data_IF_470054555617
#
_entry.id   IF_470054555617
#
_cell.length_a   1.000
_cell.length_b   1.000
_cell.length_c   1.000
_cell.angle_alpha   90.00
_cell.angle_beta   90.00
_cell.angle_gamma   90.00
#
_symmetry.space_group_name_H-M   'P 1'
#
loop_
_entity.id
_entity.type
_entity.pdbx_description
1 polymer ?
#
# COMPACT_ATOMS: atom_id res chain seq x y z
N UNK A 1 22.89 102.86 18.79
CA UNK A 1 23.15 102.99 17.70
C UNK A 1 23.56 101.37 17.24
N UNK A 2 23.72 101.12 15.78
CA UNK A 2 24.13 100.40 15.08
C UNK A 2 23.95 99.15 14.45
N UNK A 3 23.28 98.74 14.07
CA UNK A 3 23.41 98.35 12.51
C UNK A 3 23.19 96.63 12.44
N UNK A 4 22.07 96.30 12.39
CA UNK A 4 21.40 94.94 11.63
C UNK A 4 22.70 94.39 10.10
N UNK A 5 22.83 93.35 10.53
CA UNK A 5 22.78 92.68 9.51
C UNK A 5 22.01 91.03 9.35
N UNK A 6 20.98 91.09 8.19
CA UNK A 6 20.33 89.76 7.77
C UNK A 6 21.88 88.81 7.09
N UNK A 7 21.46 87.65 7.09
CA UNK A 7 22.26 86.77 6.42
C UNK A 7 21.13 85.69 6.16
N UNK A 8 20.62 85.26 5.16
CA UNK A 8 19.59 84.77 4.54
C UNK A 8 20.65 83.20 4.14
N UNK A 9 19.63 82.32 4.97
CA UNK A 9 20.36 80.54 4.81
C UNK A 9 19.29 80.33 3.88
N UNK A 10 19.57 79.59 2.73
CA UNK A 10 18.93 78.81 1.56
C UNK A 10 18.90 77.47 1.98
N UNK A 11 18.08 77.32 2.45
CA UNK A 11 17.55 75.21 3.36
C UNK A 11 17.46 74.54 1.87
N UNK A 12 18.12 73.88 1.58
CA UNK A 12 18.47 73.32 0.47
C UNK A 12 17.44 71.87 1.07
N UNK A 13 16.34 71.86 0.72
CA UNK A 13 15.36 69.87 1.55
C UNK A 13 15.61 68.93 0.19
N UNK A 14 16.79 68.18 0.39
CA UNK A 14 16.84 66.82 -0.20
C UNK A 14 15.91 65.86 0.29
N UNK A 15 14.70 65.65 -0.06
CA UNK A 15 13.51 64.59 -0.28
C UNK A 15 14.60 63.25 -0.65
N UNK A 16 15.13 62.53 -0.11
CA UNK A 16 15.47 61.37 0.15
C UNK A 16 13.79 60.32 -0.23
N UNK A 17 13.59 60.10 -1.52
CA UNK A 17 12.58 58.47 -1.87
C UNK A 17 13.95 57.63 -1.11
N UNK A 18 13.14 57.05 -0.40
CA UNK A 18 13.24 55.94 -0.07
C UNK A 18 12.24 54.48 -0.76
N UNK A 19 12.68 54.29 -2.25
CA UNK A 19 12.37 53.00 -2.58
C UNK A 19 12.43 51.81 -1.72
N UNK A 20 11.35 51.49 -0.71
CA UNK A 20 11.38 50.85 -0.28
C UNK A 20 10.54 49.29 -1.41
N UNK A 21 12.23 48.79 -1.42
CA UNK A 21 11.63 47.06 -2.11
C UNK A 21 10.75 46.46 -1.40
N UNK A 22 9.53 46.19 -1.55
CA UNK A 22 8.36 45.30 -0.88
C UNK A 22 8.91 43.66 -1.60
N UNK A 23 9.90 43.29 -0.90
CA UNK A 23 10.14 41.66 -0.79
C UNK A 23 8.57 41.18 -0.89
N UNK A 24 8.91 40.26 -1.91
CA UNK A 24 7.66 39.31 -1.91
C UNK A 24 7.57 38.60 -1.12
N UNK A 25 6.42 38.68 -0.52
CA UNK A 25 6.60 38.41 0.86
C UNK A 25 6.41 36.56 0.80
N UNK A 26 7.11 36.39 0.98
CA UNK A 26 7.36 34.41 1.21
C UNK A 26 5.83 34.13 1.06
N UNK A 27 4.76 33.44 -0.10
CA UNK A 27 4.09 32.70 -0.08
C UNK A 27 4.38 31.59 1.12
N UNK A 28 3.61 31.39 1.94
CA UNK A 28 4.11 29.73 2.46
C UNK A 28 3.98 28.53 1.87
N UNK A 29 4.76 28.04 1.45
CA UNK A 29 4.50 26.63 0.85
C UNK A 29 3.64 26.05 0.48
N UNK A 30 2.42 25.31 -0.46
CA UNK A 30 1.22 25.12 -0.25
C UNK A 30 1.69 23.41 0.25
N UNK A 31 1.23 22.84 1.12
CA UNK A 31 1.09 21.69 1.91
C UNK A 31 0.11 20.66 1.45
N UNK A 32 0.78 19.49 1.10
CA UNK A 32 -0.24 18.33 0.85
C UNK A 32 -0.02 17.34 2.11
N UNK A 33 -1.15 16.86 2.92
CA UNK A 33 -0.87 16.33 4.23
C UNK A 33 -1.50 14.69 4.20
N UNK A 34 -0.77 13.63 4.83
CA UNK A 34 -0.60 12.79 4.89
C UNK A 34 -1.09 12.00 6.27
N UNK A 35 -2.45 11.70 6.36
CA UNK A 35 -2.50 11.06 7.51
C UNK A 35 -2.51 9.72 7.71
N UNK A 36 -1.31 8.86 8.51
CA UNK A 36 -0.76 7.78 8.73
C UNK A 36 -1.11 7.59 9.93
N UNK A 37 -2.04 6.04 10.32
CA UNK A 37 -2.83 5.01 10.69
C UNK A 37 -1.65 4.22 11.03
N UNK A 38 -0.34 4.48 11.51
CA UNK A 38 0.98 3.46 11.64
C UNK A 38 0.68 2.56 12.95
N UNK A 39 1.09 1.55 12.67
CA UNK A 39 1.45 0.51 13.63
C UNK A 39 2.71 0.11 13.66
N UNK A 40 3.45 0.60 14.65
CA UNK A 40 4.78 -0.03 15.17
C UNK A 40 5.13 -0.50 16.48
N UNK A 41 4.47 -0.96 16.99
CA UNK A 41 4.38 -1.85 18.43
C UNK A 41 3.34 -3.20 18.48
N UNK A 42 3.55 -3.93 19.38
CA UNK A 42 2.61 -5.28 18.90
C UNK A 42 2.57 -5.78 18.39
N UNK A 43 2.07 -7.11 17.79
CA UNK A 43 2.18 -8.18 17.19
C UNK A 43 2.78 -8.15 16.11
N UNK A 44 2.64 -7.08 15.42
CA UNK A 44 2.59 -6.49 13.87
C UNK A 44 3.45 -5.54 13.85
N UNK A 45 4.33 -4.63 14.77
CA UNK A 45 5.13 -3.53 15.36
C UNK A 45 6.44 -3.54 13.85
N UNK A 46 6.98 -5.03 13.96
CA UNK A 46 8.31 -4.98 13.22
C UNK A 46 7.86 -4.87 11.68
N UNK A 47 6.38 -5.38 11.40
CA UNK A 47 6.41 -4.99 9.61
C UNK A 47 5.97 -3.93 9.83
N UNK A 48 4.97 -3.24 10.81
CA UNK A 48 5.07 -2.32 10.54
C UNK A 48 5.46 -0.84 10.40
N UNK A 49 6.72 -1.24 11.31
CA UNK A 49 8.37 -0.44 11.39
C UNK A 49 8.78 -0.33 9.69
N UNK A 50 9.26 -1.10 9.12
CA UNK A 50 9.35 -1.18 7.51
C UNK A 50 8.52 -0.50 6.63
N UNK A 51 7.19 -0.85 6.87
CA UNK A 51 6.22 -0.38 5.73
C UNK A 51 6.29 1.21 6.41
N UNK A 52 5.73 1.72 7.63
CA UNK A 52 5.54 3.47 7.31
C UNK A 52 7.37 4.40 7.11
N UNK A 53 8.15 2.93 7.76
CA UNK A 53 9.15 3.96 7.43
C UNK A 53 9.64 3.75 5.99
N UNK A 54 9.05 3.10 4.90
CA UNK A 54 9.79 3.16 3.82
C UNK A 54 8.72 4.29 3.12
N UNK A 55 7.65 4.26 3.94
CA UNK A 55 6.76 5.92 3.08
C UNK A 55 6.77 6.86 3.95
N UNK A 56 7.76 7.13 4.86
CA UNK A 56 8.32 8.31 5.25
C UNK A 56 9.40 8.76 4.36
N UNK A 57 10.12 8.03 4.03
CA UNK A 57 11.76 8.15 3.87
C UNK A 57 11.47 8.64 2.20
N UNK A 58 10.16 7.89 1.77
CA UNK A 58 9.99 8.62 0.07
C UNK A 58 9.59 9.75 0.39
N UNK A 59 8.71 10.33 1.60
CA UNK A 59 8.11 11.64 1.72
C UNK A 59 9.37 12.53 1.78
N UNK A 60 10.22 12.19 2.50
CA UNK A 60 11.49 12.86 3.13
C UNK A 60 12.32 13.22 1.54
N UNK A 61 12.34 11.95 0.76
CA UNK A 61 12.91 11.86 -0.85
C UNK A 61 12.45 12.92 -1.83
N UNK A 62 11.15 12.95 -1.52
CA UNK A 62 10.46 13.55 -2.49
C UNK A 62 10.54 15.36 -2.11
N UNK A 63 10.31 15.97 -1.00
CA UNK A 63 10.84 16.68 0.10
C UNK A 63 11.96 17.35 -0.26
N UNK A 64 13.30 16.88 -0.43
CA UNK A 64 14.41 16.97 -0.55
C UNK A 64 14.63 17.46 -2.03
N UNK A 65 13.65 16.90 -3.08
CA UNK A 65 13.61 17.20 -4.30
C UNK A 65 12.67 18.40 -4.88
N UNK A 66 12.12 18.79 -3.62
CA UNK A 66 11.54 19.80 -4.20
C UNK A 66 9.51 19.83 -3.89
N UNK A 67 9.57 18.79 -3.47
CA UNK A 67 8.44 18.49 -3.37
C UNK A 67 7.19 17.76 -4.27
N UNK A 68 6.07 18.12 -4.29
CA UNK A 68 4.97 17.28 -4.95
C UNK A 68 5.14 18.37 -6.07
N UNK A 69 6.02 18.92 -7.65
CA UNK A 69 6.07 19.68 -8.29
C UNK A 69 5.71 21.18 -7.27
N UNK A 70 6.26 21.54 -6.35
CA UNK A 70 6.71 22.72 -5.42
C UNK A 70 5.86 22.49 -4.34
N UNK A 71 4.66 21.24 -4.10
CA UNK A 71 3.84 21.38 -2.82
C UNK A 71 4.35 20.47 -1.78
N UNK A 72 5.00 20.95 -0.82
CA UNK A 72 5.82 20.37 0.55
C UNK A 72 4.57 18.83 0.77
N UNK A 73 5.24 17.92 0.99
CA UNK A 73 4.58 16.87 2.06
C UNK A 73 4.60 17.37 3.14
N UNK A 74 3.45 17.16 3.95
CA UNK A 74 3.66 16.69 5.62
C UNK A 74 2.74 15.72 5.90
N UNK A 75 3.20 15.41 6.65
CA UNK A 75 2.41 14.04 7.65
C UNK A 75 2.16 14.05 9.17
N UNK A 76 1.21 13.29 9.61
CA UNK A 76 1.70 13.05 11.47
C UNK A 76 0.92 11.15 11.60
N UNK A 77 2.11 10.68 12.41
CA UNK A 77 1.32 9.29 12.94
C UNK A 77 0.43 9.39 13.97
N UNK A 78 -0.07 8.28 13.89
CA UNK A 78 -0.63 7.86 14.72
C UNK A 78 -1.24 6.65 15.13
N UNK A 79 -0.56 5.91 16.27
CA UNK A 79 -0.05 4.28 16.55
C UNK A 79 -1.65 3.52 16.81
N UNK A 80 -1.64 2.87 15.87
CA UNK A 80 -3.25 2.31 15.98
C UNK A 80 -3.07 0.94 16.69
N UNK A 81 -1.82 0.68 17.08
CA UNK A 81 -1.57 -1.41 17.69
C UNK A 81 -2.21 -2.04 16.79
N UNK A 82 -2.05 -1.77 15.17
CA UNK A 82 -3.44 -2.80 14.29
C UNK A 82 -4.28 -2.99 14.87
N UNK A 83 -5.07 -2.01 15.85
CA UNK A 83 -6.30 -2.62 16.26
C UNK A 83 -7.66 -1.17 15.34
N UNK A 84 -8.76 -1.97 15.34
CA UNK A 84 -9.80 -1.32 14.64
C UNK A 84 -10.23 -0.31 15.26
N UNK A 85 -10.57 -0.45 16.33
CA UNK A 85 -11.02 0.98 17.54
C UNK A 85 -10.23 2.39 17.25
N UNK A 86 -8.99 1.89 17.79
CA UNK A 86 -7.89 3.07 17.69
C UNK A 86 -7.36 3.49 15.87
N UNK A 87 -7.70 2.42 15.33
CA UNK A 87 -7.44 3.16 13.98
C UNK A 87 -8.43 3.78 13.38
N UNK A 88 -9.90 4.09 13.96
CA UNK A 88 -11.17 4.49 13.90
C UNK A 88 -10.54 6.09 15.04
N UNK A 89 -10.43 5.74 15.61
CA UNK A 89 -9.71 6.89 16.74
C UNK A 89 -8.46 8.03 16.29
N UNK A 90 -7.84 7.04 16.04
CA UNK A 90 -6.62 7.52 14.99
C UNK A 90 -7.18 8.61 14.14
N UNK A 91 -7.94 8.23 13.12
CA UNK A 91 -8.46 8.87 12.02
C UNK A 91 -9.61 10.29 12.32
N UNK A 92 -10.25 9.97 12.97
CA UNK A 92 -11.44 10.74 13.91
C UNK A 92 -10.40 12.21 14.44
N UNK A 93 -8.75 11.55 14.31
CA UNK A 93 -7.90 12.49 15.38
C UNK A 93 -7.14 13.95 14.04
N UNK A 94 -7.15 12.66 13.07
CA UNK A 94 -5.95 13.50 11.75
C UNK A 94 -6.70 14.11 10.94
N UNK A 95 -8.45 13.36 10.59
CA UNK A 95 -9.07 13.98 9.41
C UNK A 95 -9.02 15.39 9.14
N UNK A 96 -9.21 16.20 10.26
CA UNK A 96 -9.48 17.69 10.26
C UNK A 96 -8.84 18.51 9.72
N UNK A 97 -7.03 17.84 9.83
CA UNK A 97 -5.92 18.23 9.35
C UNK A 97 -5.90 18.16 7.56
N UNK A 98 -6.04 16.59 7.62
CA UNK A 98 -6.54 16.54 5.77
C UNK A 98 -7.34 17.08 5.15
N UNK A 99 -8.55 17.73 5.95
CA UNK A 99 -9.56 18.27 4.99
C UNK A 99 -9.57 18.98 3.81
N UNK A 100 -8.35 19.91 4.26
CA UNK A 100 -7.93 21.44 3.19
C UNK A 100 -7.17 20.08 2.33
N UNK A 101 -6.54 19.60 2.28
CA UNK A 101 -5.55 19.45 0.96
C UNK A 101 -4.91 17.51 1.71
N UNK A 102 -5.59 16.42 1.88
CA UNK A 102 -5.73 15.32 1.86
C UNK A 102 -4.74 14.40 0.94
N UNK A 103 -3.61 13.84 1.67
CA UNK A 103 -2.89 12.49 0.74
C UNK A 103 -4.04 11.78 1.22
N UNK A 104 -3.63 10.75 0.26
CA UNK A 104 -4.35 9.41 0.46
C UNK A 104 -3.94 8.71 1.60
N UNK A 105 -5.15 8.28 2.39
CA UNK A 105 -4.96 7.43 3.56
C UNK A 105 -4.50 5.84 3.34
N UNK A 106 -3.14 5.80 4.48
CA UNK A 106 -3.43 4.31 3.91
C UNK A 106 -3.35 3.36 5.52
N UNK A 107 -4.74 3.03 6.25
CA UNK A 107 -4.47 2.37 7.23
C UNK A 107 -3.30 1.12 7.37
N UNK A 108 -3.29 0.17 5.62
CA UNK A 108 -2.39 -1.16 5.53
C UNK A 108 -3.21 -2.16 7.07
N UNK A 109 -4.19 -1.95 7.37
CA UNK A 109 -5.42 -3.11 7.87
C UNK A 109 -6.15 -3.32 7.17
N UNK A 110 -6.69 -4.41 6.92
CA UNK A 110 -7.99 -4.69 6.04
C UNK A 110 -9.17 -4.35 7.36
N UNK A 111 -9.36 -4.17 8.44
CA UNK A 111 -10.30 -4.37 9.44
C UNK A 111 -10.24 -2.77 9.70
N UNK A 112 -9.46 -2.04 9.82
CA UNK A 112 -9.22 -0.19 9.92
C UNK A 112 -10.03 0.05 8.36
N UNK A 113 -9.55 -0.33 7.13
CA UNK A 113 -10.13 0.32 6.24
C UNK A 113 -11.20 0.00 5.59
N UNK A 114 -12.36 -1.70 6.34
CA UNK A 114 -14.01 -1.57 6.55
C UNK A 114 -14.24 -0.42 7.33
N UNK A 115 -13.69 -0.40 8.37
CA UNK A 115 -14.41 0.42 9.70
C UNK A 115 -14.71 2.27 9.15
N UNK A 116 -13.37 2.09 7.97
CA UNK A 116 -13.52 3.29 7.75
C UNK A 116 -13.75 3.94 6.49
N UNK A 117 -14.59 2.81 5.53
CA UNK A 117 -15.23 2.82 4.40
C UNK A 117 -16.31 3.86 4.21
N UNK A 118 -17.56 3.95 5.16
CA UNK A 118 -18.36 4.92 5.02
C UNK A 118 -17.73 6.47 5.32
N UNK A 119 -16.62 6.43 6.41
CA UNK A 119 -16.37 7.60 6.91
C UNK A 119 -15.50 8.72 6.61
N UNK A 120 -14.40 8.19 4.82
CA UNK A 120 -14.08 8.29 3.85
C UNK A 120 -15.08 9.17 3.06
N UNK A 121 -15.87 8.90 3.08
CA UNK A 121 -16.86 9.38 1.61
C UNK A 121 -17.24 10.84 1.71
N UNK A 122 -17.87 10.82 3.55
CA UNK A 122 -18.19 11.62 3.98
C UNK A 122 -17.25 13.16 4.36
N UNK A 123 -15.91 12.02 4.65
CA UNK A 123 -14.99 13.29 4.90
C UNK A 123 -14.06 13.60 3.47
N UNK A 124 -14.57 13.19 2.29
CA UNK A 124 -13.80 13.04 1.23
C UNK A 124 -12.38 13.13 1.05
N UNK A 125 -11.84 11.85 1.88
CA UNK A 125 -10.74 11.50 1.99
C UNK A 125 -10.00 10.25 1.68
N UNK A 126 -9.64 10.13 0.06
CA UNK A 126 -9.22 9.28 -0.66
C UNK A 126 -8.59 8.22 0.46
N UNK A 127 -9.30 6.60 0.50
CA UNK A 127 -8.73 5.70 0.80
C UNK A 127 -8.24 4.67 0.14
N UNK A 128 -6.92 4.80 0.48
CA UNK A 128 -5.97 3.85 -0.80
C UNK A 128 -5.43 1.98 0.14
N UNK A 129 -5.98 1.51 -0.39
CA UNK A 129 -5.61 -0.05 -0.21
C UNK A 129 -4.48 -1.03 -0.76
N UNK A 130 -3.61 -0.63 -1.11
CA UNK A 130 -2.35 -1.20 -1.59
C UNK A 130 -2.28 -2.58 -1.72
N UNK A 131 -3.02 -3.47 -1.96
CA UNK A 131 -2.84 -4.87 -1.92
C UNK A 131 -3.67 -5.13 -0.80
N UNK A 132 -4.32 -4.80 -0.31
CA UNK A 132 -5.30 -5.45 0.64
C UNK A 132 -6.19 -5.00 0.58
N UNK A 133 -7.65 -5.55 1.58
CA UNK A 133 -8.92 -5.53 2.15
C UNK A 133 -10.17 -4.82 0.71
N UNK A 134 -11.11 -4.89 1.18
CA UNK A 134 -12.31 -4.09 0.70
C UNK A 134 -12.04 -4.30 -0.96
N UNK A 135 -12.09 -5.63 -1.52
CA UNK A 135 -12.07 -6.17 -2.98
C UNK A 135 -13.00 -5.89 -4.02
N UNK A 136 -14.29 -5.72 -3.17
CA UNK A 136 -15.38 -5.11 -4.07
C UNK A 136 -15.61 -3.79 -4.08
N UNK A 137 -13.95 -2.54 -3.38
CA UNK A 137 -14.29 -1.26 -4.04
C UNK A 137 -13.37 -1.36 -5.07
N UNK A 138 -12.86 -1.87 -5.93
CA UNK A 138 -12.22 -2.03 -7.07
C UNK A 138 -13.38 -1.23 -8.35
N UNK A 139 -15.12 -1.67 -7.86
CA UNK A 139 -16.10 -1.09 -8.69
C UNK A 139 -16.31 0.63 -8.09
N UNK A 140 -15.30 1.46 -8.50
CA UNK A 140 -15.35 2.83 -8.34
C UNK A 140 -16.97 3.69 -8.34
N UNK A 141 -17.59 3.24 -9.33
CA UNK A 141 -18.90 3.50 -9.45
C UNK A 141 -19.68 3.20 -7.86
N UNK A 142 -19.37 1.93 -7.17
CA UNK A 142 -20.12 2.41 -5.63
C UNK A 142 -19.31 2.69 -4.98
N UNK A 143 -17.83 2.70 -5.31
CA UNK A 143 -17.14 3.24 -4.02
C UNK A 143 -15.83 3.92 -4.65
N UNK A 144 -16.80 5.37 -4.94
CA UNK A 144 -15.58 6.52 -5.23
C UNK A 144 -14.63 7.11 -4.04
N UNK A 145 -14.58 6.50 -3.16
CA UNK A 145 -13.75 7.03 -2.37
C UNK A 145 -12.67 6.04 -1.79
N UNK A 146 -12.61 5.11 -2.45
CA UNK A 146 -11.76 3.39 -1.83
C UNK A 146 -11.43 2.66 -2.96
N UNK A 147 -10.14 2.43 -3.18
CA UNK A 147 -8.91 2.45 -4.13
C UNK A 147 -8.26 0.78 -3.59
N UNK A 148 -8.58 -0.37 -4.34
CA UNK A 148 -7.77 -1.39 -3.76
C UNK A 148 -6.40 -1.48 -5.01
N UNK A 149 -5.79 -0.66 -4.74
CA UNK A 149 -4.92 0.11 -5.96
C UNK A 149 -3.66 -1.39 -6.42
N UNK A 150 -3.04 -1.69 -7.43
CA UNK A 150 -2.20 -2.25 -7.97
C UNK A 150 -2.96 -3.99 -8.54
N UNK A 151 -3.10 -4.62 -7.35
CA UNK A 151 -4.11 -5.68 -7.27
C UNK A 151 -4.86 -6.33 -5.81
N UNK A 152 -5.96 -7.22 -5.92
CA UNK A 152 -6.73 -7.25 -4.62
C UNK A 152 -6.23 -9.14 -4.55
N UNK A 153 -6.86 -9.35 -2.69
CA UNK A 153 -6.69 -10.51 -2.43
C UNK A 153 -7.41 -11.63 -3.45
N UNK A 154 -8.52 -11.67 -4.08
CA UNK A 154 -9.18 -12.32 -4.61
C UNK A 154 -8.26 -12.69 -6.60
N UNK A 155 -7.83 -11.62 -6.96
CA UNK A 155 -6.83 -11.91 -8.05
C UNK A 155 -5.32 -12.58 -7.69
N UNK A 156 -4.85 -11.81 -6.34
CA UNK A 156 -3.63 -12.63 -5.94
C UNK A 156 -3.94 -14.61 -6.00
N UNK A 157 -5.19 -14.75 -5.00
CA UNK A 157 -5.59 -16.14 -4.87
C UNK A 157 -5.80 -17.04 -6.50
N UNK A 158 -6.04 -15.84 -7.59
CA UNK A 158 -6.33 -16.49 -8.98
C UNK A 158 -4.86 -17.19 -9.02
N UNK A 159 -3.85 -16.10 -9.03
CA UNK A 159 -2.89 -16.13 -9.93
C UNK A 159 -1.77 -17.07 -9.07
N UNK A 160 -1.61 -16.87 -7.21
CA UNK A 160 -1.30 -18.50 -6.93
C UNK A 160 -1.67 -19.81 -7.22
N UNK A 161 -2.82 -19.68 -7.66
CA UNK A 161 -3.95 -20.76 -8.05
C UNK A 161 -3.31 -20.74 -9.62
N UNK A 162 -2.96 -20.21 -10.73
CA UNK A 162 -2.76 -20.42 -11.70
C UNK A 162 -1.44 -21.03 -11.84
N UNK A 163 -0.42 -20.24 -11.00
CA UNK A 163 1.09 -20.87 -11.18
C UNK A 163 1.11 -22.19 -10.80
N UNK A 164 0.30 -22.76 -9.02
CA UNK A 164 0.37 -24.20 -9.03
C UNK A 164 -0.51 -25.07 -9.84
N UNK A 165 -1.27 -24.38 -10.84
CA UNK A 165 -1.46 -25.21 -12.10
C UNK A 165 -0.20 -25.57 -12.88
N UNK A 166 0.38 -24.45 -13.19
CA UNK A 166 1.21 -24.08 -14.16
C UNK A 166 2.45 -25.46 -14.25
N UNK A 167 2.50 -25.22 -12.22
CA UNK A 167 3.43 -26.08 -11.73
C UNK A 167 3.07 -27.77 -11.52
N UNK A 168 1.77 -28.18 -12.07
CA UNK A 168 0.91 -29.29 -12.01
C UNK A 168 0.92 -29.66 -13.46
N UNK A 169 1.83 -28.98 -14.56
CA UNK A 169 2.09 -29.54 -15.53
C UNK A 169 -0.03 -29.32 -16.75
N UNK A 170 -0.35 -28.31 -15.83
CA UNK A 170 -1.34 -27.60 -15.97
C UNK A 170 -3.04 -28.49 -15.94
N UNK A 171 -2.58 -29.29 -14.70
CA UNK A 171 -4.26 -29.66 -14.03
C UNK A 171 -3.86 -29.72 -12.42
N UNK A 172 -4.96 -29.09 -11.21
CA UNK A 172 -5.20 -29.05 -10.44
C UNK A 172 -6.16 -30.16 -9.60
N UNK A 173 -6.61 -31.21 -11.08
CA UNK A 173 -7.93 -32.05 -10.59
C UNK A 173 -7.37 -33.24 -9.39
N UNK A 174 -8.11 -33.27 -8.91
CA UNK A 174 -8.03 -34.53 -7.47
C UNK A 174 -6.57 -33.59 -6.57
N UNK A 175 -6.40 -32.77 -6.69
CA UNK A 175 -5.13 -32.04 -5.47
C UNK A 175 -6.10 -31.74 -4.58
N UNK A 176 -5.46 -31.86 -3.00
CA UNK A 176 -5.81 -30.95 -1.83
C UNK A 176 -4.89 -29.85 -1.62
N UNK A 177 -5.84 -28.73 -1.16
CA UNK A 177 -4.61 -27.61 -0.86
C UNK A 177 -5.81 -27.02 0.47
N UNK A 178 -4.73 -27.14 0.91
CA UNK A 178 -4.94 -26.30 2.55
C UNK A 178 -4.81 -24.87 2.10
N UNK A 179 -5.89 -24.02 2.67
CA UNK A 179 -5.73 -22.50 3.20
C UNK A 179 -5.72 -22.08 4.63
N UNK A 180 -4.58 -22.06 4.39
CA UNK A 180 -4.19 -21.75 6.21
C UNK A 180 -4.45 -20.08 6.30
N UNK A 181 -5.59 -19.49 7.06
CA UNK A 181 -5.70 -18.07 6.97
C UNK A 181 -6.14 -17.71 8.33
N UNK A 182 -5.22 -16.10 8.25
CA UNK A 182 -5.52 -15.63 9.53
C UNK A 182 -6.97 -15.69 9.94
N UNK A 183 -7.73 -15.62 11.20
CA UNK A 183 -8.95 -15.60 11.38
C UNK A 183 -9.34 -14.12 11.41
N UNK A 184 -9.85 -13.02 10.30
CA UNK A 184 -9.73 -11.72 10.50
C UNK A 184 -10.57 -11.23 9.23
N UNK A 185 -10.91 -10.11 8.97
CA UNK A 185 -11.43 -9.64 7.26
C UNK A 185 -10.60 -9.99 6.61
N UNK A 186 -8.94 -9.26 6.87
CA UNK A 186 -7.67 -9.60 5.73
C UNK A 186 -8.08 -11.35 5.80
N UNK A 187 -7.84 -12.30 6.31
CA UNK A 187 -7.53 -13.83 5.91
C UNK A 187 -9.04 -14.49 4.98
N UNK A 188 -10.02 -13.81 5.30
CA UNK A 188 -11.25 -13.96 4.81
C UNK A 188 -11.53 -13.71 3.02
N UNK A 189 -11.02 -12.37 3.27
CA UNK A 189 -11.38 -12.06 1.83
C UNK A 189 -11.06 -13.35 0.45
N UNK A 190 -9.99 -13.76 0.27
CA UNK A 190 -9.91 -14.70 -0.60
C UNK A 190 -10.35 -15.77 -1.21
N UNK A 191 -11.58 -16.28 0.05
CA UNK A 191 -12.03 -17.29 0.45
C UNK A 191 -13.53 -17.63 -0.76
N UNK A 192 -13.97 -17.01 -1.57
CA UNK A 192 -15.04 -16.85 -2.33
C UNK A 192 -13.98 -17.44 -3.70
N UNK A 193 -12.63 -16.63 -3.82
CA UNK A 193 -12.44 -16.84 -4.99
C UNK A 193 -11.75 -17.95 -5.21
N UNK A 194 -10.92 -18.54 -4.10
CA UNK A 194 -10.60 -20.21 -4.14
C UNK A 194 -11.47 -21.16 -3.80
N UNK A 195 -12.55 -20.71 -3.05
CA UNK A 195 -14.06 -21.64 -3.55
C UNK A 195 -14.15 -22.05 -5.51
N UNK A 196 -14.13 -20.77 -5.84
CA UNK A 196 -14.62 -20.38 -7.93
C UNK A 196 -13.63 -21.34 -8.10
N UNK A 197 -12.20 -20.98 -7.62
CA UNK A 197 -11.32 -21.67 -8.37
C UNK A 197 -11.02 -23.19 -8.18
N UNK A 198 -11.51 -23.40 -6.93
CA UNK A 198 -11.82 -25.18 -6.22
C UNK A 198 -12.72 -25.78 -7.72
N UNK A 199 -13.23 -25.41 -7.64
CA UNK A 199 -14.92 -25.83 -8.96
C UNK A 199 -14.47 -26.09 -9.91
N UNK A 200 -13.86 -24.43 -10.39
CA UNK A 200 -12.97 -24.51 -11.88
C UNK A 200 -12.46 -25.90 -12.07
N UNK A 201 -10.96 -25.78 -11.36
CA UNK A 201 -9.85 -26.82 -11.21
C UNK A 201 -10.36 -27.88 -10.64
N UNK A 202 -11.03 -28.11 -10.32
CA UNK A 202 -11.58 -29.15 -9.47
C UNK A 202 -10.46 -29.84 -7.96
N UNK A 203 -9.84 -28.66 -7.82
CA UNK A 203 -9.00 -29.52 -6.64
C UNK A 203 -10.45 -29.16 -5.02
N UNK A 204 -9.54 -30.25 -4.30
CA UNK A 204 -10.28 -30.28 -2.89
C UNK A 204 -9.64 -28.72 -2.37
N UNK A 205 -10.38 -28.03 -1.91
CA UNK A 205 -9.76 -26.84 -0.44
C UNK A 205 -10.67 -27.09 0.59
N UNK A 206 -9.33 -26.83 1.15
CA UNK A 206 -9.37 -27.60 2.73
C UNK A 206 -9.14 -25.84 3.46
N UNK A 207 -9.97 -25.23 4.17
CA UNK A 207 -10.14 -23.90 5.21
C UNK A 207 -10.06 -23.97 5.94
N UNK A 208 -8.82 -23.76 6.42
CA UNK A 208 -7.93 -23.65 8.08
C UNK A 208 -8.08 -22.53 8.55
N UNK A 209 -8.83 -21.91 9.45
CA UNK A 209 -8.96 -20.48 10.23
C UNK A 209 -7.64 -20.88 11.29
N UNK A 210 -7.10 -19.66 11.79
CA UNK A 210 -5.68 -19.77 12.56
C UNK A 210 -5.76 -18.24 13.24
N UNK A 211 -6.51 -18.34 14.67
CA UNK A 211 -7.04 -17.45 15.70
C UNK A 211 -5.93 -16.35 15.71
N UNK A 212 -6.68 -15.21 15.97
CA UNK A 212 -5.43 -13.85 15.94
C UNK A 212 -4.67 -13.88 17.30
N UNK A 213 -3.58 -13.60 17.52
CA UNK A 213 -2.90 -13.14 16.68
C UNK A 213 -1.72 -14.48 15.77
N UNK A 214 -1.75 -15.80 16.10
CA UNK A 214 -1.45 -16.77 15.42
C UNK A 214 0.08 -17.31 16.27
N UNK A 215 -0.12 -17.24 17.36
CA UNK A 215 0.89 -17.81 18.23
C UNK A 215 0.86 -19.42 18.26
N UNK A 216 -0.19 -19.88 18.77
CA UNK A 216 -0.73 -21.36 18.50
C UNK A 216 -1.18 -21.54 17.73
N UNK A 217 -0.73 -22.48 16.77
CA UNK A 217 -1.11 -23.21 15.70
C UNK A 217 -1.17 -24.87 15.63
N UNK A 218 -0.85 -25.71 16.72
CA UNK A 218 -0.88 -27.10 16.85
C UNK A 218 -2.19 -27.74 16.37
N UNK A 219 -2.82 -27.10 16.22
CA UNK A 219 -4.44 -28.30 16.07
C UNK A 219 -4.43 -27.64 14.45
N UNK A 220 -4.31 -26.86 13.95
CA UNK A 220 -4.01 -26.08 12.63
C UNK A 220 -3.33 -27.29 11.81
N UNK A 221 -1.95 -27.75 12.29
CA UNK A 221 -0.96 -28.44 11.83
C UNK A 221 -1.48 -29.72 12.29
N UNK A 222 -1.89 -29.81 13.30
CA UNK A 222 -2.40 -31.84 13.26
C UNK A 222 -3.64 -32.17 12.00
N UNK A 223 -4.15 -31.03 11.79
CA UNK A 223 -5.35 -31.07 10.81
C UNK A 223 -4.66 -31.02 9.52
N UNK A 224 -3.82 -30.13 8.96
CA UNK A 224 -2.61 -30.19 7.68
C UNK A 224 -1.78 -31.77 7.72
N UNK A 225 -1.58 -31.94 9.03
CA UNK A 225 -0.75 -33.47 8.87
C UNK A 225 -1.48 -35.14 8.06
N UNK A 226 -3.14 -34.53 9.27
CA UNK A 226 -4.38 -35.66 9.00
C UNK A 226 -4.77 -35.54 7.27
N UNK A 227 -5.20 -34.19 6.51
CA UNK A 227 -5.75 -34.16 5.68
C UNK A 227 -4.60 -34.49 4.75
N UNK A 228 -3.51 -34.32 4.83
CA UNK A 228 -2.27 -34.43 3.45
C UNK A 228 -2.00 -33.27 2.68
N UNK A 229 -2.30 -32.62 2.29
CA UNK A 229 -2.51 -31.55 1.49
C UNK A 229 -1.28 -31.79 0.39
N UNK A 230 -1.75 -31.51 -0.78
CA UNK A 230 -0.37 -31.17 -2.12
C UNK A 230 0.05 -29.79 -1.26
N UNK A 231 -0.48 -28.81 -1.62
CA UNK A 231 0.14 -27.79 -1.26
C UNK A 231 -0.28 -26.86 0.26
N UNK A 232 0.35 -26.00 0.63
CA UNK A 232 -0.41 -25.31 1.83
C UNK A 232 -0.28 -23.82 1.37
N UNK A 233 -1.50 -22.77 1.03
CA UNK A 233 -1.68 -21.37 0.47
C UNK A 233 -1.64 -20.70 1.99
N UNK A 234 -0.52 -20.10 2.35
CA UNK A 234 -0.85 -19.40 4.20
C UNK A 234 -1.14 -18.06 3.29
N UNK A 235 -1.83 -17.25 4.67
CA UNK A 235 -2.31 -16.31 4.64
C UNK A 235 -2.62 -15.51 5.86
N UNK A 236 -1.01 -15.44 6.11
CA UNK A 236 -0.81 -14.97 7.71
C UNK A 236 -0.28 -13.71 7.86
N UNK A 237 0.10 -12.77 8.98
CA UNK A 237 0.42 -11.49 9.09
C UNK A 237 0.88 -11.67 10.19
N UNK A 238 2.22 -10.97 10.52
CA UNK A 238 3.09 -10.83 11.71
C UNK A 238 3.75 -12.06 12.42
N UNK A 239 3.53 -12.28 13.57
CA UNK A 239 4.02 -13.66 14.27
C UNK A 239 3.23 -14.99 14.05
N UNK A 240 2.11 -15.30 13.03
CA UNK A 240 1.33 -16.32 12.53
C UNK A 240 2.25 -16.85 11.59
N UNK A 241 3.19 -16.06 10.37
CA UNK A 241 4.13 -16.40 9.58
C UNK A 241 5.17 -17.46 9.85
N UNK A 242 6.02 -16.66 11.03
CA UNK A 242 6.82 -17.29 11.17
C UNK A 242 6.44 -19.00 12.53
N UNK A 243 5.67 -18.87 12.95
CA UNK A 243 4.95 -20.01 13.55
C UNK A 243 4.33 -20.79 13.00
N UNK A 244 3.98 -20.99 11.76
CA UNK A 244 3.35 -21.37 10.78
C UNK A 244 5.26 -22.58 10.00
N UNK A 245 5.62 -21.74 9.78
CA UNK A 245 7.01 -21.88 8.89
C UNK A 245 7.83 -22.67 10.00
N UNK A 246 8.18 -22.49 11.32
CA UNK A 246 8.44 -23.41 12.26
C UNK A 246 7.73 -25.01 12.42
N UNK A 247 6.34 -24.58 12.86
CA UNK A 247 5.79 -25.48 12.75
C UNK A 247 5.37 -26.47 11.69
N UNK A 248 5.18 -25.87 10.52
CA UNK A 248 5.80 -27.10 9.65
C UNK A 248 6.97 -27.56 9.18
N UNK A 249 8.02 -27.38 9.80
CA UNK A 249 9.29 -28.02 9.96
C UNK A 249 9.24 -28.84 10.95
N UNK A 250 8.57 -28.63 12.17
CA UNK A 250 8.33 -29.84 13.05
C UNK A 250 7.78 -31.30 12.63
N UNK A 251 6.74 -30.53 12.12
CA UNK A 251 5.51 -31.81 11.43
C UNK A 251 5.98 -31.94 10.34
N UNK A 252 7.59 -32.20 9.69
CA UNK A 252 8.07 -32.33 8.54
C UNK A 252 7.32 -31.96 6.97
N UNK A 253 6.43 -31.02 7.39
CA UNK A 253 5.42 -30.40 6.44
C UNK A 253 6.97 -29.80 5.13
N UNK A 254 6.73 -30.26 3.76
CA UNK A 254 8.00 -29.53 2.90
C UNK A 254 7.92 -27.83 2.44
N UNK A 255 8.58 -26.93 2.74
CA UNK A 255 8.06 -25.88 2.72
C UNK A 255 8.15 -25.43 1.03
N UNK A 256 8.33 -26.21 0.37
CA UNK A 256 8.51 -26.31 -1.40
C UNK A 256 7.30 -26.24 -1.86
N UNK A 257 6.32 -26.79 -1.20
CA UNK A 257 4.56 -26.79 -0.67
C UNK A 257 3.68 -25.60 -0.42
N UNK A 258 4.81 -24.69 0.44
CA UNK A 258 3.85 -23.77 1.04
C UNK A 258 4.00 -22.65 0.22
N UNK A 259 2.98 -22.48 -0.07
CA UNK A 259 2.86 -20.60 -0.56
C UNK A 259 2.40 -19.67 0.33
N UNK A 260 2.52 -18.21 0.27
CA UNK A 260 2.56 -17.11 1.49
C UNK A 260 1.74 -15.98 -0.36
N UNK A 261 0.52 -15.48 0.88
CA UNK A 261 0.26 -14.37 0.32
C UNK A 261 1.15 -13.35 0.26
N UNK A 262 1.38 -12.21 -0.28
CA UNK A 262 2.05 -10.71 0.09
C UNK A 262 2.10 -10.83 1.16
N UNK A 263 1.56 -10.39 2.17
CA UNK A 263 1.92 -10.20 3.36
C UNK A 263 2.26 -11.71 4.47
N UNK A 264 2.61 -12.49 3.82
CA UNK A 264 3.44 -13.31 4.44
C UNK A 264 4.83 -13.81 3.97
N UNK A 265 5.37 -12.82 3.16
CA UNK A 265 6.31 -12.76 2.00
C UNK A 265 7.42 -12.45 2.54
N UNK A 266 7.86 -11.85 3.39
CA UNK A 266 8.91 -10.53 3.80
C UNK A 266 10.04 -11.42 4.55
N UNK A 267 11.23 -10.49 5.10
CA UNK A 267 12.62 -10.72 5.97
C UNK A 267 12.13 -11.03 6.90
N UNK A 268 10.93 -9.72 7.49
CA UNK A 268 10.38 -9.98 8.97
C UNK A 268 9.49 -11.46 9.38
N UNK A 269 9.58 -12.38 8.08
CA UNK A 269 8.63 -13.52 8.61
C UNK A 269 9.65 -14.61 8.29
N UNK A 270 10.69 -14.45 7.62
CA UNK A 270 11.32 -15.58 7.24
C UNK A 270 12.65 -15.46 8.06
N UNK A 271 13.39 -14.43 8.32
CA UNK A 271 14.91 -13.91 8.84
C UNK A 271 14.34 -14.54 10.59
N UNK A 272 13.36 -14.44 11.68
CA UNK A 272 13.32 -15.31 12.44
C UNK A 272 13.07 -16.86 12.20
N UNK A 273 12.13 -17.07 11.23
CA UNK A 273 12.12 -18.11 11.30
C UNK A 273 13.62 -19.41 10.82
N UNK A 274 14.40 -18.80 10.01
CA UNK A 274 15.45 -19.33 10.52
C UNK A 274 15.94 -20.65 9.30
N UNK A 275 16.01 -21.50 9.10
CA UNK A 275 16.37 -22.52 8.31
C UNK A 275 14.61 -23.41 8.24
N UNK A 276 13.32 -23.24 9.24
CA UNK A 276 12.71 -23.71 8.65
C UNK A 276 11.74 -22.68 7.80
N UNK A 277 12.88 -21.93 6.92
CA UNK A 277 11.65 -20.65 5.94
C UNK A 277 12.26 -20.83 4.32
N UNK A 278 13.65 -21.88 4.28
CA UNK A 278 13.86 -22.23 3.25
C UNK A 278 13.47 -22.69 2.42
N UNK A 279 13.13 -22.40 1.49
CA UNK A 279 12.45 -23.49 0.34
C UNK A 279 10.60 -22.35 -0.22
N UNK A 280 10.54 -21.76 1.18
CA UNK A 280 9.06 -21.43 1.07
C UNK A 280 8.76 -20.17 -0.15
N UNK A 281 7.83 -20.40 -0.69
CA UNK A 281 7.36 -19.46 -1.95
C UNK A 281 6.52 -18.27 -0.87
N UNK A 282 6.24 -17.25 -2.00
CA UNK A 282 5.19 -16.02 -1.62
C UNK A 282 4.87 -15.70 -2.76
N UNK A 283 3.85 -15.11 -3.19
CA UNK A 283 3.21 -13.89 -3.98
C UNK A 283 3.68 -12.66 -3.64
N UNK A 284 4.25 -12.04 -4.41
CA UNK A 284 4.99 -10.49 -3.96
C UNK A 284 4.04 -9.23 -5.47
N UNK A 285 3.60 -7.98 -4.95
CA UNK A 285 3.55 -7.14 -5.80
C UNK A 285 4.65 -6.21 -5.95
N UNK A 286 5.31 -6.23 -5.33
CA UNK A 286 6.62 -5.54 -5.47
C UNK A 286 8.37 -6.32 -4.95
N UNK A 287 9.20 -5.87 -5.37
CA UNK A 287 10.49 -6.80 -5.33
C UNK A 287 11.03 -6.31 -3.95
N UNK A 288 12.01 -7.09 -3.40
CA UNK A 288 13.09 -6.87 -2.81
C UNK A 288 14.24 -6.32 -3.40
N UNK A 289 15.16 -5.67 -2.04
CA UNK A 289 16.42 -5.03 -2.54
C UNK A 289 16.97 -4.08 -2.80
N UNK A 290 18.18 -3.38 -2.67
CA UNK A 290 18.09 -1.87 -2.64
C UNK A 290 19.25 -1.70 -4.40
N UNK A 291 18.72 -2.26 -5.15
CA UNK A 291 19.36 -2.37 -6.36
C UNK A 291 18.38 -1.59 -7.20
N UNK A 292 16.91 -1.53 -6.88
CA UNK A 292 15.99 -0.39 -7.50
C UNK A 292 16.46 0.70 -7.46
N UNK A 293 17.06 1.54 -8.38
CA UNK A 293 17.78 2.85 -8.70
C UNK A 293 17.10 3.86 -7.69
N UNK A 294 15.59 3.76 -7.65
CA UNK A 294 15.00 4.25 -6.50
C UNK A 294 15.91 4.60 -4.90
N UNK A 295 15.57 2.93 -4.76
CA UNK A 295 15.73 2.82 -3.26
C UNK A 295 17.24 2.80 -2.93
N UNK A 296 18.41 3.00 -3.94
CA UNK A 296 19.77 3.18 -3.99
C UNK A 296 19.84 5.04 -3.45
N UNK A 297 18.80 5.28 -4.56
CA UNK A 297 18.90 6.99 -4.48
C UNK A 297 18.47 7.63 -3.08
N UNK A 298 17.23 6.64 -2.50
CA UNK A 298 16.55 7.02 -0.88
C UNK A 298 17.84 6.88 -0.02
N UNK A 299 18.55 5.85 0.02
CA UNK A 299 19.28 5.20 0.93
C UNK A 299 20.75 6.68 0.47
N UNK A 300 21.43 6.67 -0.44
CA UNK A 300 22.23 7.96 -0.52
C UNK A 300 21.97 9.68 -0.41
N UNK A 301 20.07 9.89 -0.66
CA UNK A 301 19.79 11.02 -0.04
C UNK A 301 19.60 11.43 1.17
N UNK A 302 18.78 10.31 1.41
CA UNK A 302 17.81 10.63 2.44
C UNK A 302 18.68 10.56 4.20
N UNK A 303 18.95 8.80 3.68
CA UNK A 303 20.11 8.23 4.59
C UNK A 303 21.55 8.88 5.01
N UNK A 304 21.97 9.79 3.69
CA UNK A 304 23.10 10.20 3.93
C UNK A 304 22.94 11.66 4.25
N UNK A 305 21.89 12.40 4.45
CA UNK A 305 21.59 13.67 4.87
C UNK A 305 21.13 13.37 6.72
N UNK A 306 21.08 11.84 7.56
CA UNK A 306 20.84 11.99 8.71
C UNK A 306 19.31 11.74 8.85
N UNK A 307 18.31 11.66 7.64
CA UNK A 307 16.69 11.94 7.65
C UNK A 307 16.48 10.74 7.55
N UNK A 308 16.97 9.10 7.12
CA UNK A 308 16.38 8.24 7.37
C UNK A 308 15.00 7.75 8.59
N UNK A 309 14.02 7.24 8.33
CA UNK A 309 12.96 6.74 9.46
C UNK A 309 13.18 4.99 10.00
N UNK A 310 13.95 4.51 9.54
CA UNK A 310 13.93 2.75 10.31
C UNK A 310 14.77 3.28 11.16
N UNK A 311 14.50 2.30 12.03
CA UNK A 311 15.57 2.69 13.52
C UNK A 311 16.59 1.02 13.16
N UNK A 312 16.37 0.62 12.25
CA UNK A 312 17.02 -0.87 12.01
C UNK A 312 17.67 0.07 10.97
N UNK A 313 18.80 0.05 10.12
CA UNK A 313 18.67 0.48 8.86
C UNK A 313 19.01 -1.15 8.19
N UNK A 314 19.40 -2.42 8.81
CA UNK A 314 19.14 -3.77 8.21
C UNK A 314 18.43 -4.29 6.86
N UNK A 315 17.01 -3.30 7.19
CA UNK A 315 15.53 -3.47 6.63
C UNK A 315 15.81 -2.45 5.59
N UNK A 316 16.35 -1.60 4.82
CA UNK A 316 16.44 -1.08 4.18
C UNK A 316 16.34 -2.04 2.79
N UNK A 317 15.60 -1.50 1.95
CA UNK A 317 15.33 -2.55 0.87
C UNK A 317 14.60 -4.13 1.03
N UNK A 318 14.35 -4.53 2.33
CA UNK A 318 13.34 -5.44 2.38
C UNK A 318 11.81 -5.57 1.41
N UNK A 319 11.33 -6.44 1.44
CA UNK A 319 9.76 -6.45 0.80
C UNK A 319 8.71 -5.34 1.04
N UNK A 320 8.85 -5.25 2.60
CA UNK A 320 7.79 -4.76 3.21
C UNK A 320 8.60 -2.69 3.15
N UNK A 321 9.54 -2.85 3.47
CA UNK A 321 10.65 -1.25 3.40
C UNK A 321 10.02 -1.06 1.77
N UNK A 322 10.11 -1.47 0.79
CA UNK A 322 10.40 -1.14 -0.91
C UNK A 322 8.56 -1.30 -1.02
N UNK A 323 7.82 -1.89 -0.11
CA UNK A 323 6.27 -1.94 -0.39
C UNK A 323 5.72 -0.71 0.20
N UNK A 324 6.27 0.09 1.34
CA UNK A 324 6.52 1.49 1.93
C UNK A 324 6.53 2.46 0.84
N UNK A 325 7.60 2.18 0.21
CA UNK A 325 8.32 3.08 -0.59
C UNK A 325 7.30 3.32 -1.61
N UNK A 326 6.93 2.00 -2.53
CA UNK A 326 6.04 1.92 -3.56
C UNK A 326 4.75 2.47 -3.25
N UNK A 327 3.92 2.06 -1.89
CA UNK A 327 2.90 3.07 -1.41
C UNK A 327 3.02 4.65 -1.75
N UNK A 328 3.68 5.05 -1.37
CA UNK A 328 3.84 6.64 -1.45
C UNK A 328 4.14 7.02 -2.78
N UNK A 329 4.92 5.83 -3.61
CA UNK A 329 5.24 6.75 -4.61
C UNK A 329 3.67 6.85 -5.79
N UNK A 330 2.88 5.74 -5.42
CA UNK A 330 2.02 5.53 -5.87
C UNK A 330 0.90 6.80 -5.99
N UNK A 331 0.47 7.02 -4.67
CA UNK A 331 0.37 8.30 -3.86
C UNK A 331 0.19 9.43 -4.47
N UNK A 332 1.85 10.09 -4.54
CA UNK A 332 2.21 10.94 -5.08
C UNK A 332 2.46 11.21 -6.58
N UNK A 333 2.19 10.03 -7.64
CA UNK A 333 2.18 9.93 -8.73
C UNK A 333 0.33 10.23 -8.91
N UNK A 334 -0.72 9.94 -8.03
CA UNK A 334 -1.78 10.51 -8.02
C UNK A 334 -2.34 11.60 -7.95
N UNK A 335 -1.50 11.84 -7.13
CA UNK A 335 -1.65 13.60 -6.72
C UNK A 335 -0.99 14.73 -8.04
N UNK A 336 0.47 14.13 -8.40
CA UNK A 336 1.16 14.87 -9.74
C UNK A 336 -0.32 14.72 -10.92
N UNK A 337 -0.48 13.49 -11.21
CA UNK A 337 -1.67 13.67 -12.39
C UNK A 337 -2.68 14.41 -12.01
N UNK A 338 -3.66 14.68 -10.81
CA UNK A 338 -4.73 15.68 -10.34
C UNK A 338 -3.93 17.06 -10.52
N UNK A 339 -2.48 17.42 -9.95
CA UNK A 339 -1.89 18.91 -10.30
C UNK A 339 -1.73 19.17 -11.88
N UNK A 340 -1.38 17.94 -12.69
CA UNK A 340 -1.32 18.16 -14.16
C UNK A 340 -2.64 18.60 -14.44
N UNK A 341 -3.72 18.35 -14.23
CA UNK A 341 -5.35 18.97 -14.46
C UNK A 341 -5.44 19.90 -14.07
N UNK A 342 -5.35 19.76 -12.62
CA UNK A 342 -5.89 21.07 -12.06
C UNK A 342 -5.17 22.52 -11.93
N UNK A 343 -3.32 21.96 -11.89
CA UNK A 343 -2.56 23.24 -11.65
C UNK A 343 -1.40 22.55 -10.98
N UNK A 344 -0.76 22.95 -11.81
CA UNK A 344 0.81 22.56 -11.14
C UNK A 344 1.18 23.14 -10.06
N UNK A 345 1.56 23.11 -8.84
CA UNK A 345 2.31 23.97 -7.32
C UNK A 345 1.23 24.09 -6.72
N UNK A 346 0.45 23.53 -6.99
CA UNK A 346 -0.89 23.68 -5.85
C UNK A 346 -1.46 22.08 -5.04
N UNK A 347 -1.37 22.52 -3.80
CA UNK A 347 -1.92 21.51 -2.92
C UNK A 347 -3.64 20.96 -3.49
N UNK A 348 -3.54 19.42 -3.50
CA UNK A 348 -4.86 19.20 -4.28
C UNK A 348 -6.06 18.72 -2.98
N UNK A 349 -7.41 19.04 -3.30
CA UNK A 349 -8.41 19.16 -2.55
C UNK A 349 -8.48 17.52 -2.56
N UNK A 350 -9.86 16.46 -1.39
CA UNK A 350 -9.67 15.24 -1.88
C UNK A 350 -10.39 15.06 -2.69
N UNK A 351 -11.69 15.57 -3.24
CA UNK A 351 -11.87 15.63 -4.37
C UNK A 351 -11.37 15.17 -5.93
N UNK A 352 -9.79 16.26 -5.96
CA UNK A 352 -9.11 16.36 -6.92
C UNK A 352 -8.02 15.37 -6.88
N UNK A 353 -7.22 14.64 -5.95
CA UNK A 353 -6.53 13.41 -5.26
C UNK A 353 -7.35 12.64 -6.15
N UNK A 354 -8.84 11.80 -5.74
CA UNK A 354 -9.75 10.95 -6.16
C UNK A 354 -9.94 10.85 -7.52
N UNK A 355 -9.75 11.95 -8.13
CA UNK A 355 -9.59 12.33 -9.77
C UNK A 355 -8.81 11.69 -10.07
N UNK A 356 -7.30 12.00 -9.52
CA UNK A 356 -5.77 11.51 -9.75
C UNK A 356 -5.81 10.05 -10.05
N UNK A 357 -6.26 9.52 -8.43
CA UNK A 357 -6.43 8.57 -8.39
C UNK A 357 -7.15 7.38 -9.06
N UNK A 358 -8.08 8.28 -9.73
CA UNK A 358 -9.18 7.22 -11.36
C UNK A 358 -8.51 7.66 -12.60
N UNK A 359 -7.49 8.50 -12.58
CA UNK A 359 -6.71 8.85 -13.94
C UNK A 359 -5.19 8.38 -13.77
N UNK A 360 -4.78 7.61 -12.32
CA UNK A 360 -3.72 6.84 -12.64
C UNK A 360 -3.06 6.23 -13.73
N UNK A 361 -1.95 6.18 -14.53
CA UNK A 361 -1.16 6.28 -15.69
C UNK A 361 0.37 5.60 -15.27
N UNK A 362 0.56 4.73 -14.23
CA UNK A 362 1.88 4.44 -13.87
C UNK A 362 2.13 3.17 -15.10
N UNK A 363 3.10 3.65 -16.57
CA UNK A 363 3.46 2.41 -17.67
C UNK A 363 5.10 2.35 -16.95
N UNK A 364 5.59 1.44 -17.42
CA UNK A 364 6.75 1.07 -17.16
C UNK A 364 7.78 2.52 -18.07
N UNK A 365 7.35 2.76 -18.15
CA UNK A 365 8.24 3.93 -18.75
C UNK A 365 8.62 5.02 -17.93
N UNK A 366 7.20 5.47 -17.00
CA UNK A 366 6.80 6.43 -15.86
C UNK A 366 7.46 5.95 -14.98
N UNK A 367 7.27 4.35 -14.56
CA UNK A 367 8.85 3.91 -13.63
C UNK A 367 10.16 3.89 -13.79
N UNK A 368 10.71 3.62 -14.74
CA UNK A 368 12.04 3.63 -15.48
C UNK A 368 12.44 5.05 -15.23
N UNK A 369 11.07 6.30 -15.42
CA UNK A 369 11.97 8.21 -15.20
C UNK A 369 11.82 7.73 -13.54
N UNK A 370 10.98 7.18 -12.51
CA UNK A 370 11.24 7.44 -11.57
C UNK A 370 11.97 6.57 -10.92
N UNK A 371 12.88 5.73 -11.47
CA UNK A 371 13.75 4.94 -10.89
C UNK A 371 12.63 3.32 -10.32
N UNK A 372 12.33 3.29 -10.72
CA UNK A 372 11.21 2.17 -9.66
C UNK A 372 10.86 1.15 -11.03
N UNK A 373 11.10 0.99 -11.69
CA UNK A 373 11.38 -0.32 -12.84
C UNK A 373 11.61 -1.45 -12.35
N UNK A 374 10.35 -2.04 -12.18
CA UNK A 374 10.70 -4.13 -11.72
C UNK A 374 10.01 -3.44 -10.20
N UNK A 375 9.96 -2.17 -9.79
CA UNK A 375 9.51 -2.26 -8.43
C UNK A 375 8.13 -2.86 -7.85
N UNK A 376 7.33 -2.11 -9.01
CA UNK A 376 6.17 -2.87 -9.11
C UNK A 376 5.35 -2.97 -10.53
N UNK A 377 4.45 -3.50 -10.79
CA UNK A 377 4.01 -3.49 -11.94
C UNK A 377 3.23 -2.21 -12.41
N UNK A 378 2.69 -1.93 -14.00
CA UNK A 378 2.05 -0.80 -14.41
C UNK A 378 0.62 -1.05 -13.70
N UNK A 379 0.20 0.43 -13.62
CA UNK A 379 -1.00 0.34 -12.88
C UNK A 379 -1.73 1.31 -13.60
N UNK A 380 -2.81 0.91 -14.41
CA UNK A 380 -3.96 1.71 -15.29
C UNK A 380 -5.02 1.88 -14.32
N UNK A 381 -5.67 2.59 -13.51
CA UNK A 381 -7.29 2.76 -12.94
C UNK A 381 -8.24 3.54 -13.73
N UNK A 382 -9.04 3.78 -13.49
CA UNK A 382 -10.56 3.85 -13.87
C UNK A 382 -11.51 4.30 -12.88
N UNK A 383 -12.44 5.20 -13.65
CA UNK A 383 -13.83 5.03 -12.56
C UNK A 383 -14.19 3.42 -11.95
N UNK A 384 -14.12 2.66 -13.53
CA UNK A 384 -14.72 1.67 -13.67
C UNK A 384 -13.82 0.48 -12.99
N UNK A 385 -12.69 0.61 -12.57
CA UNK A 385 -11.50 -0.37 -12.14
C UNK A 385 -10.70 0.41 -11.09
N UNK A 386 -10.45 0.81 -10.19
CA UNK A 386 -9.95 0.82 -8.54
C UNK A 386 -8.49 0.20 -8.53
N UNK A 387 -8.49 -1.12 -9.02
CA UNK A 387 -7.37 -2.33 -9.04
C UNK A 387 -6.05 -1.68 -9.67
N UNK A 388 -6.32 -1.67 -11.09
CA UNK A 388 -5.12 -0.86 -12.02
C UNK A 388 -4.46 -2.21 -13.08
N UNK A 389 -4.02 -3.10 -12.04
CA UNK A 389 -3.25 -4.24 -12.43
C UNK A 389 -3.45 -5.40 -12.61
N UNK A 390 -4.06 -6.55 -10.88
CA UNK A 390 -3.98 -7.57 -11.01
C UNK A 390 -3.36 -8.05 -10.89
N UNK A 391 -2.08 -8.09 -10.93
CA UNK A 391 -0.35 -9.13 -11.34
C UNK A 391 -0.07 -9.13 -9.98
N UNK A 392 0.50 -10.13 -9.78
CA UNK A 392 1.65 -10.59 -9.16
C UNK A 392 3.03 -11.23 -9.52
N UNK A 393 3.96 -11.33 -8.30
CA UNK A 393 4.88 -12.48 -8.88
C UNK A 393 5.36 -13.51 -7.98
N UNK A 394 6.08 -14.54 -8.08
CA UNK A 394 5.53 -15.86 -7.17
C UNK A 394 7.65 -15.21 -7.01
N UNK A 395 7.92 -15.50 -5.59
CA UNK A 395 9.13 -15.50 -4.96
C UNK A 395 9.49 -16.42 -4.34
N UNK A 396 10.48 -17.06 -3.96
CA UNK A 396 11.07 -18.11 -2.99
C UNK A 396 11.89 -17.82 -2.16
N UNK A 397 12.22 -18.13 -1.28
CA UNK A 397 12.89 -17.93 -0.30
C UNK A 397 14.11 -18.73 -0.09
N UNK A 398 15.38 -18.67 -0.57
CA UNK A 398 16.49 -19.46 -0.51
C UNK A 398 17.74 -19.50 0.63
N UNK A 399 17.24 -19.17 1.62
CA UNK A 399 17.53 -19.30 2.84
C UNK A 399 18.23 -17.73 3.63
N UNK A 400 18.47 -17.22 3.30
CA UNK A 400 19.23 -15.53 2.69
C UNK A 400 18.34 -14.75 2.37
N UNK A 401 17.56 -14.70 0.91
CA UNK A 401 17.18 -13.96 0.63
C UNK A 401 16.12 -14.28 -0.48
N UNK A 402 15.10 -13.47 -0.60
CA UNK A 402 13.95 -13.96 -2.01
C UNK A 402 14.36 -13.58 -3.58
N UNK A 403 14.08 -14.90 -3.65
CA UNK A 403 14.64 -14.83 -5.09
C UNK A 403 12.95 -15.15 -5.81
N UNK A 404 12.80 -14.39 -6.93
CA UNK A 404 11.95 -14.01 -8.00
C UNK A 404 11.74 -15.80 -8.91
N UNK A 405 11.06 -16.00 -9.02
CA UNK A 405 10.53 -17.35 -9.64
C UNK A 405 9.85 -16.82 -10.93
N UNK A 406 9.02 -16.22 -10.90
CA UNK A 406 8.32 -15.57 -12.22
C UNK A 406 7.97 -14.02 -12.74
N UNK A 407 8.13 -14.32 -14.23
CA UNK A 407 7.52 -12.76 -14.66
C UNK A 407 5.63 -12.37 -13.81
N UNK A 408 5.39 -11.62 -13.94
CA UNK A 408 4.13 -10.73 -13.77
C UNK A 408 3.10 -11.69 -13.91
N UNK A 409 2.38 -12.28 -13.09
CA UNK A 409 1.20 -13.79 -13.50
C UNK A 409 -0.03 -13.13 -12.54
N UNK A 410 -0.95 -12.63 -13.54
CA UNK A 410 -2.13 -12.13 -14.14
C UNK A 410 -3.38 -13.48 -13.22
N UNK A 411 -4.31 -13.12 -12.44
CA UNK A 411 -5.52 -13.68 -11.81
C UNK A 411 -6.19 -14.22 -12.95
N UNK A 412 -6.99 -15.05 -13.37
CA UNK A 412 -8.37 -15.64 -14.07
C UNK A 412 -10.04 -14.25 -13.66
N UNK A 413 -9.25 -13.02 -14.25
CA UNK A 413 -10.10 -11.70 -14.20
C UNK A 413 -11.88 -12.30 -14.58
N UNK A 414 -11.72 -13.02 -15.88
CA UNK A 414 -13.01 -13.70 -16.10
C UNK A 414 -14.01 -14.71 -15.25
N UNK A 415 -12.75 -15.02 -14.13
CA UNK A 415 -13.37 -16.08 -12.84
C UNK A 415 -13.40 -14.38 -11.62
N UNK A 416 -12.97 -14.13 -11.70
CA UNK A 416 -13.01 -12.87 -10.16
C UNK A 416 -13.40 -11.64 -9.99
N UNK A 417 -13.48 -11.01 -11.89
CA UNK A 417 -14.21 -9.68 -11.66
C UNK A 417 -15.69 -9.76 -11.26
N UNK A 418 -16.14 -10.92 -11.84
CA UNK A 418 -18.02 -11.18 -11.85
C UNK A 418 -18.18 -11.25 -9.95
N UNK A 419 -17.05 -11.93 -8.99
CA UNK A 419 -17.74 -12.17 -7.57
C UNK A 419 -17.38 -10.51 -7.27
N UNK A 420 -16.13 -10.19 -7.17
CA UNK A 420 -16.80 -8.58 -6.67
C UNK A 420 -17.87 -7.41 -6.99
N UNK A 421 -17.80 -7.60 -8.40
CA UNK A 421 -19.62 -6.67 -9.20
C UNK A 421 -20.23 -7.28 -8.36
N UNK A 422 -20.63 -9.00 -8.07
CA UNK A 422 -21.80 -8.89 -7.39
C UNK A 422 -21.91 -8.66 -5.85
N UNK A 423 -20.58 -8.58 -5.20
CA UNK A 423 -20.54 -8.03 -4.10
C UNK A 423 -20.66 -6.53 -3.89
N UNK A 424 -20.35 -6.01 -4.98
CA UNK A 424 -20.26 -4.43 -5.08
C UNK A 424 -21.91 -3.93 -4.91
N UNK A 425 -22.39 -5.02 -5.83
CA UNK A 425 -23.85 -4.83 -6.17
C UNK A 425 -24.77 -4.66 -4.77
N UNK A 426 -24.35 -5.99 -4.49
CA UNK A 426 -25.25 -6.47 -3.16
C UNK A 426 -24.85 -5.27 -2.22
N UNK A 427 -23.46 -4.65 -1.98
CA UNK A 427 -23.45 -3.64 -1.14
C UNK A 427 -24.38 -2.78 -1.37
N UNK A 428 -24.00 -1.72 -2.59
CA UNK A 428 -25.30 -0.95 -2.88
C UNK A 428 -26.49 -0.54 -2.56
N UNK A 429 -27.01 -2.11 -3.11
CA UNK A 429 -27.89 -2.16 -2.44
C UNK A 429 -28.82 -2.38 -0.90
N UNK A 430 -27.84 -3.00 -0.47
CA UNK A 430 -27.88 -3.21 0.87
C UNK A 430 -27.78 -1.76 1.45
N UNK A 431 -27.24 -0.75 1.64
CA UNK A 431 -26.57 0.64 1.53
C UNK A 431 -27.93 2.03 0.97
N UNK A 432 -28.49 1.59 -0.01
CA UNK A 432 -29.29 2.69 -0.86
C UNK A 432 -28.65 3.03 -1.61
N UNK A 433 -27.22 2.53 -2.24
CA UNK A 433 -26.53 3.33 -2.88
C UNK A 433 -26.73 3.20 -4.15
N UNK A 434 -26.89 4.55 -4.95
CA UNK A 434 -27.14 4.53 -6.18
C UNK A 434 -25.49 4.40 -7.02
N UNK A 435 -25.15 3.60 -7.91
CA UNK A 435 -24.06 3.95 -8.82
C UNK A 435 -23.71 5.43 -9.52
N UNK A 436 -22.62 5.68 -9.61
CA UNK A 436 -22.50 6.96 -10.32
C UNK A 436 -22.37 6.27 -11.97
N UNK A 437 -22.47 7.00 -12.62
CA UNK A 437 -22.07 7.25 -14.04
C UNK A 437 -20.46 7.46 -14.60
N UNK A 438 -19.91 6.26 -14.39
CA UNK A 438 -18.38 5.98 -14.94
C UNK A 438 -18.23 7.12 -16.37
N UNK A 439 -19.39 7.25 -16.95
CA UNK A 439 -19.48 7.54 -18.56
C UNK A 439 -19.20 8.87 -18.56
N UNK A 440 -19.24 9.84 -17.26
CA UNK A 440 -19.54 10.83 -17.96
C UNK A 440 -18.10 11.57 -17.09
N UNK A 441 -18.13 10.82 -16.20
CA UNK A 441 -16.38 10.93 -15.67
C UNK A 441 -15.27 11.26 -16.22
N UNK A 442 -14.94 11.10 -17.87
CA UNK A 442 -13.80 11.36 -18.29
C UNK A 442 -12.85 12.90 -18.55
#
# INVERSE_FOLDING_TARGET
MIKTFKQLALASSVALACLGAAAPAAQAAEEQFFPLLSYRVGPYGANGASLFGGMIDYFNYINMKGGIDGVKITWEECETEYNNAKGVECYERLKSKAQKAPGPLHPLSTGISYALADKVVADKIPLVMMGYGLTMAVDGSVFPWAFPLVTTYQMQASAIIKFLKDKEKGSLEGKKIAFLYHDSAYGKEPILALQAESKLNKFTLIEIPVPHPGNEQGAQWQRIRQEKPDYVIMWGWGVMNMTALKTAQKMGYPREKMIGSWWSGSEEDTVPAGDAAKGYMSATMNVAGKNVPLIADIEKTVYGAGKGNLQDKSKLGSILYNRGVATALVSVEAIRTAQAKFGKGKAMTGEQVRWGLEHLNLTEARLKELGASGLLPEVKTSCTNHEGSGKVKIQQWDGSKWVVLTDWIEGNKALIHPLFQADAAKYAKEKGITPRDCSKEN
#
